data_IF_698443287972
#
_entry.id   IF_698443287972
#
_cell.length_a   1.000
_cell.length_b   1.000
_cell.length_c   1.000
_cell.angle_alpha   90.00
_cell.angle_beta   90.00
_cell.angle_gamma   90.00
#
_symmetry.space_group_name_H-M   'P 1'
#
loop_
_entity.id
_entity.type
_entity.pdbx_description
1 polymer ?
#
# COMPACT_ATOMS: atom_id res chain seq x y z
N UNK A 1 -17.83 1.29 0.97
CA UNK A 1 -17.91 0.23 0.63
C UNK A 1 -15.86 0.18 0.87
N UNK A 2 -16.21 -1.29 1.40
CA UNK A 2 -14.74 -1.92 2.24
C UNK A 2 -13.63 -2.36 0.60
N UNK A 3 -12.48 -1.64 1.04
CA UNK A 3 -11.75 -1.81 -0.39
C UNK A 3 -11.40 -4.03 -0.28
N UNK A 4 -11.41 -3.97 -1.55
CA UNK A 4 -11.20 -5.57 -1.65
C UNK A 4 -9.43 -5.84 -1.26
N UNK A 5 -9.05 -6.81 -0.90
CA UNK A 5 -7.72 -7.61 -0.75
C UNK A 5 -6.97 -7.99 -2.07
N UNK A 6 -7.43 -7.77 -2.85
CA UNK A 6 -7.05 -7.79 -4.41
C UNK A 6 -6.19 -6.05 -4.53
N UNK A 7 -6.71 -5.16 -4.01
CA UNK A 7 -6.19 -3.99 -4.40
C UNK A 7 -4.87 -3.59 -3.67
N UNK A 8 -5.04 -4.24 -2.09
CA UNK A 8 -3.95 -3.99 -1.43
C UNK A 8 -2.30 -5.27 -2.20
N UNK A 9 -2.68 -6.40 -2.31
CA UNK A 9 -2.48 -7.08 -3.56
C UNK A 9 -1.20 -6.00 -4.65
N UNK A 10 -2.54 -5.23 -5.57
CA UNK A 10 -1.69 -4.48 -6.82
C UNK A 10 -0.92 -3.63 -6.17
N UNK A 11 -1.54 -3.22 -4.51
CA UNK A 11 -0.74 -2.00 -4.20
C UNK A 11 0.81 -2.63 -3.74
N UNK A 12 1.23 -3.73 -3.00
CA UNK A 12 2.09 -4.03 -2.44
C UNK A 12 3.23 -4.48 -4.21
N UNK A 13 3.08 -4.98 -5.15
CA UNK A 13 3.66 -5.19 -6.48
C UNK A 13 3.97 -3.68 -6.81
N UNK A 14 3.00 -2.48 -6.62
CA UNK A 14 3.62 -0.85 -6.89
C UNK A 14 5.30 -1.01 -6.37
N UNK A 15 4.49 -1.37 -5.07
CA UNK A 15 5.68 -0.87 -3.87
C UNK A 15 6.56 -1.12 -3.84
N UNK A 16 6.58 -2.59 -4.29
CA UNK A 16 8.00 -3.37 -4.57
C UNK A 16 8.79 -3.25 -5.78
N UNK A 17 8.11 -2.65 -6.38
CA UNK A 17 8.52 -1.98 -7.96
C UNK A 17 9.35 -0.75 -7.53
N UNK A 18 9.10 0.62 -6.91
CA UNK A 18 9.21 1.38 -6.13
C UNK A 18 10.70 1.07 -5.45
N UNK A 19 10.68 0.17 -4.85
CA UNK A 19 12.07 0.16 -4.18
C UNK A 19 13.56 -0.27 -5.31
N UNK A 20 13.31 0.26 -6.42
CA UNK A 20 14.11 0.21 -7.55
C UNK A 20 14.17 1.37 -7.69
N UNK A 21 13.91 2.65 -7.36
CA UNK A 21 14.31 4.01 -7.61
C UNK A 21 14.10 4.87 -6.36
N UNK A 22 14.69 4.07 -5.40
CA UNK A 22 15.07 5.05 -4.04
C UNK A 22 16.19 5.43 -3.82
N UNK A 23 16.33 6.20 -3.35
CA UNK A 23 17.53 6.48 -2.51
C UNK A 23 18.61 5.28 -1.99
N UNK A 24 19.85 4.67 -1.98
CA UNK A 24 20.90 3.71 -1.28
C UNK A 24 20.56 4.11 0.17
N UNK A 25 20.41 5.14 0.41
CA UNK A 25 19.80 5.41 2.28
C UNK A 25 18.74 4.90 2.88
N UNK A 26 17.99 4.71 1.76
CA UNK A 26 16.26 4.56 2.75
C UNK A 26 16.46 3.20 2.56
N UNK A 27 15.89 2.53 3.74
CA UNK A 27 15.62 0.97 4.21
C UNK A 27 14.98 0.19 2.93
N UNK A 28 15.85 -0.93 2.76
CA UNK A 28 15.02 -1.87 1.91
C UNK A 28 14.25 -3.03 2.77
N UNK A 29 12.72 -2.35 1.77
CA UNK A 29 11.58 -2.57 2.11
C UNK A 29 11.22 -4.16 1.11
N UNK A 30 10.41 -5.03 1.60
CA UNK A 30 10.00 -6.17 1.11
C UNK A 30 8.48 -5.93 1.28
N UNK A 31 7.31 -6.05 0.26
CA UNK A 31 6.42 -5.92 0.14
C UNK A 31 5.42 -7.05 0.01
N UNK A 32 4.96 -7.98 0.61
CA UNK A 32 4.46 -9.27 0.71
C UNK A 32 2.73 -9.12 0.26
N UNK A 33 2.23 -9.67 0.28
CA UNK A 33 1.10 -9.84 -0.74
C UNK A 33 -0.20 -10.19 0.52
N UNK A 34 -1.23 -10.44 0.50
CA UNK A 34 -2.68 -10.62 1.56
C UNK A 34 -2.34 -12.28 1.61
N UNK A 35 -1.71 -12.92 0.10
CA UNK A 35 -1.50 -14.93 0.10
C UNK A 35 -1.16 -15.28 1.58
N UNK A 36 -0.46 -14.49 1.85
CA UNK A 36 0.45 -15.09 3.71
C UNK A 36 -0.41 -15.08 4.57
N UNK A 37 -1.41 -14.39 4.58
CA UNK A 37 -2.00 -14.09 5.70
C UNK A 37 -3.29 -15.73 5.50
N UNK A 38 -3.65 -16.09 4.73
CA UNK A 38 -4.93 -17.00 4.26
C UNK A 38 -4.45 -18.25 4.81
N UNK A 39 -3.97 -19.33 3.57
CA UNK A 39 -4.26 -20.56 4.12
C UNK A 39 -2.47 -20.79 5.16
N UNK A 40 -1.55 -19.98 4.62
CA UNK A 40 -0.69 -20.63 5.26
C UNK A 40 -0.80 -19.67 6.84
N UNK A 41 -1.73 -18.75 7.04
CA UNK A 41 -2.02 -18.89 8.59
C UNK A 41 -3.26 -19.18 8.98
N UNK A 42 -3.89 -20.32 8.07
CA UNK A 42 -5.51 -20.87 8.60
C UNK A 42 -5.53 -21.72 9.83
N UNK A 43 -5.77 -21.95 10.75
CA UNK A 43 -5.87 -22.86 12.11
C UNK A 43 -6.35 -23.88 11.72
N UNK A 44 -6.94 -24.23 10.49
CA UNK A 44 -7.70 -25.18 9.85
C UNK A 44 -6.62 -25.94 9.27
N UNK A 45 -5.42 -25.55 8.78
CA UNK A 45 -4.29 -26.35 8.68
C UNK A 45 -3.22 -27.16 9.28
N UNK A 46 -2.63 -28.05 8.97
CA UNK A 46 -1.87 -28.68 10.24
C UNK A 46 -0.99 -27.80 10.19
N UNK A 47 0.37 -27.71 10.80
CA UNK A 47 1.22 -26.70 11.14
C UNK A 47 2.38 -27.14 10.00
N UNK A 48 2.85 -28.83 9.33
CA UNK A 48 3.53 -28.74 8.41
C UNK A 48 2.81 -28.32 7.01
N UNK A 49 1.63 -28.42 7.03
CA UNK A 49 0.95 -27.82 5.83
C UNK A 49 0.82 -26.30 5.50
N UNK A 50 1.02 -25.44 6.80
CA UNK A 50 0.69 -24.51 7.32
C UNK A 50 2.43 -23.95 6.27
N UNK A 51 3.01 -24.60 7.27
CA UNK A 51 4.61 -23.79 6.67
C UNK A 51 4.90 -24.70 5.26
N UNK A 52 4.46 -25.34 4.41
CA UNK A 52 4.96 -25.51 3.69
C UNK A 52 4.37 -24.74 2.70
N UNK A 53 2.92 -24.23 2.63
CA UNK A 53 2.39 -23.14 1.90
C UNK A 53 3.25 -22.01 2.51
N UNK A 54 3.22 -21.50 3.55
CA UNK A 54 4.32 -20.26 3.70
C UNK A 54 5.80 -20.24 2.84
N UNK A 55 6.59 -21.64 2.46
CA UNK A 55 7.68 -21.37 2.18
C UNK A 55 7.31 -21.42 0.30
N UNK A 56 6.35 -21.66 0.24
CA UNK A 56 5.84 -21.76 -1.50
C UNK A 56 5.50 -20.61 -1.86
N UNK A 57 5.15 -19.79 -1.19
CA UNK A 57 4.57 -17.83 -0.96
C UNK A 57 5.99 -17.15 -0.98
N UNK A 58 6.91 -17.78 0.23
CA UNK A 58 8.51 -17.07 0.01
C UNK A 58 9.11 -17.43 -1.29
N UNK A 59 8.81 -18.62 -1.48
CA UNK A 59 10.00 -19.32 -2.85
C UNK A 59 9.61 -18.20 -4.27
N UNK A 60 8.34 -18.19 -4.14
CA UNK A 60 7.62 -17.51 -5.20
C UNK A 60 7.30 -16.14 -5.73
N UNK A 61 7.24 -15.37 -4.50
CA UNK A 61 8.08 -13.90 -4.43
C UNK A 61 9.43 -13.57 -4.88
N UNK A 62 10.20 -14.64 -4.37
CA UNK A 62 11.59 -14.25 -4.77
C UNK A 62 12.19 -15.26 -6.15
N UNK A 63 11.65 -16.10 -6.68
CA UNK A 63 11.87 -16.56 -8.02
C UNK A 63 10.66 -15.10 -8.67
N UNK A 64 9.78 -14.28 -8.64
CA UNK A 64 9.15 -12.94 -9.44
C UNK A 64 10.18 -11.69 -8.91
N UNK A 65 11.19 -11.32 -7.75
CA UNK A 65 11.88 -10.58 -7.14
C UNK A 65 13.23 -11.02 -7.07
N UNK A 66 14.04 -12.25 -8.17
CA UNK A 66 15.03 -13.01 -8.05
C UNK A 66 16.40 -11.95 -7.88
N UNK A 67 16.63 -10.96 -8.13
CA UNK A 67 17.25 -9.66 -7.43
C UNK A 67 17.26 -9.68 -6.35
N UNK A 68 16.39 -10.07 -5.58
CA UNK A 68 16.50 -9.64 -4.33
C UNK A 68 17.22 -10.95 -3.02
N UNK A 69 17.39 -10.38 -2.27
CA UNK A 69 18.06 -11.75 -1.44
C UNK A 69 17.97 -10.85 0.14
N UNK A 70 17.38 -12.14 1.10
CA UNK A 70 16.99 -11.24 2.51
C UNK A 70 18.26 -10.69 3.53
N UNK A 71 19.31 -10.93 3.19
CA UNK A 71 20.22 -10.82 3.54
C UNK A 71 20.48 -8.94 3.75
N UNK A 72 20.38 -8.42 2.28
CA UNK A 72 19.93 -7.02 2.48
C UNK A 72 18.46 -6.30 2.27
N UNK A 73 17.76 -7.18 3.34
CA UNK A 73 16.51 -6.79 3.45
C UNK A 73 16.37 -5.95 4.42
N UNK A 74 15.94 -4.39 5.32
CA UNK A 74 15.91 -4.13 6.20
C UNK A 74 14.04 -4.22 7.26
N UNK A 75 13.11 -4.14 6.12
CA UNK A 75 11.83 -4.12 6.50
C UNK A 75 11.28 -5.33 5.55
N UNK A 76 10.38 -6.13 6.47
CA UNK A 76 9.51 -6.84 5.37
C UNK A 76 8.21 -6.60 6.28
N UNK A 77 7.36 -6.14 5.18
CA UNK A 77 5.63 -5.65 5.23
C UNK A 77 4.78 -7.15 4.88
N UNK A 78 4.41 -7.95 5.94
CA UNK A 78 3.07 -8.09 5.95
C UNK A 78 1.99 -8.22 5.98
N UNK A 79 0.57 -7.61 5.05
CA UNK A 79 -0.65 -7.78 4.87
C UNK A 79 -1.12 -8.60 5.71
N UNK A 80 -2.11 -8.67 6.16
CA UNK A 80 -3.26 -9.57 7.58
C UNK A 80 -4.30 -9.48 7.22
N UNK A 81 -4.82 -9.87 6.59
CA UNK A 81 -6.41 -10.37 6.81
C UNK A 81 -6.74 -11.31 7.12
N UNK A 82 -7.62 -10.70 8.34
CA UNK A 82 -8.52 -11.50 9.46
C UNK A 82 -9.77 -10.97 9.40
N UNK A 83 -10.92 -12.09 9.88
CA UNK A 83 -12.08 -11.85 10.10
C UNK A 83 -12.60 -10.34 9.56
N UNK A 84 -12.87 -10.45 8.11
CA UNK A 84 -12.65 -8.87 7.19
C UNK A 84 -11.94 -7.51 7.42
N UNK A 85 -11.12 -7.91 8.60
CA UNK A 85 -10.15 -6.30 9.46
C UNK A 85 -8.35 -6.88 8.36
N UNK A 86 -8.49 -5.69 7.76
CA UNK A 86 -6.63 -5.69 6.88
C UNK A 86 -6.09 -5.13 7.89
N UNK A 87 -4.49 -5.12 8.64
CA UNK A 87 -3.77 -4.54 9.24
C UNK A 87 -2.24 -4.94 8.71
N UNK A 88 -1.18 -4.42 9.12
CA UNK A 88 -0.03 -4.90 8.53
C UNK A 88 0.91 -5.67 9.92
N UNK A 89 1.51 -6.79 9.71
CA UNK A 89 2.90 -7.17 10.64
C UNK A 89 4.14 -6.09 9.86
N UNK A 90 5.05 -6.29 10.58
CA UNK A 90 6.57 -6.02 10.11
C UNK A 90 7.62 -6.22 10.88
N UNK A 91 8.50 -6.93 10.15
CA UNK A 91 9.61 -7.57 11.03
C UNK A 91 10.76 -6.51 10.42
N UNK A 92 11.73 -5.84 11.41
CA UNK A 92 12.87 -5.14 11.27
C UNK A 92 13.80 -6.15 11.11
N UNK A 93 14.77 -6.21 10.21
CA UNK A 93 15.81 -7.39 10.59
C UNK A 93 16.59 -6.64 10.77
N UNK A 94 17.23 -5.20 10.60
CA UNK A 94 18.15 -4.36 10.55
C UNK A 94 18.26 -4.37 12.28
N UNK A 95 17.17 -3.92 13.32
CA UNK A 95 16.99 -3.90 14.07
C UNK A 95 15.88 -4.58 14.74
N UNK A 96 16.03 -6.06 15.12
CA UNK A 96 15.39 -7.20 15.01
C UNK A 96 13.87 -6.51 16.00
N UNK A 97 12.90 -6.55 15.36
CA UNK A 97 11.79 -6.07 15.91
C UNK A 97 10.20 -6.39 15.19
N UNK A 98 9.55 -6.82 15.84
CA UNK A 98 8.35 -7.24 15.27
C UNK A 98 6.71 -6.55 15.45
N UNK A 99 6.80 -5.64 14.43
CA UNK A 99 5.47 -4.79 14.86
C UNK A 99 4.19 -5.19 14.63
N UNK A 100 2.99 -5.07 15.62
CA UNK A 100 1.52 -5.05 14.62
C UNK A 100 1.44 -3.83 14.83
N UNK A 101 0.97 -3.80 13.19
CA UNK A 101 0.46 -2.39 12.85
C UNK A 101 -1.21 -2.11 12.26
N UNK A 102 -2.29 -1.52 13.32
CA UNK A 102 -3.34 -1.50 13.18
C UNK A 102 -4.28 -0.29 13.04
N UNK A 103 -4.68 -0.32 12.21
CA UNK A 103 -5.92 1.49 12.16
C UNK A 103 -6.85 1.09 13.73
N UNK A 104 -7.11 -0.01 13.90
CA UNK A 104 -7.87 0.12 14.86
C UNK A 104 -7.26 -0.36 16.25
N UNK A 105 -7.69 0.60 17.62
CA UNK A 105 -7.31 0.73 18.77
C UNK A 105 -7.81 -0.17 19.49
N UNK A 106 -6.94 -1.86 19.80
CA UNK A 106 -7.34 -2.38 20.33
C UNK A 106 -7.03 -2.74 22.05
N UNK A 107 -6.45 -1.14 22.29
CA UNK A 107 -6.13 -1.52 23.61
C UNK A 107 -5.17 -2.75 24.10
N UNK A 108 -6.09 -2.91 25.49
CA UNK A 108 -5.78 -4.60 26.21
C UNK A 108 -6.11 -5.52 25.81
N UNK A 109 -7.27 -5.66 24.79
CA UNK A 109 -7.84 -6.70 23.98
C UNK A 109 -7.05 -6.99 22.50
N UNK A 110 -5.93 -6.24 22.34
CA UNK A 110 -4.54 -6.77 21.13
C UNK A 110 -4.40 -8.06 21.41
N UNK A 111 -4.31 -8.40 22.32
CA UNK A 111 -3.59 -10.26 22.21
C UNK A 111 -4.91 -10.89 22.04
N UNK A 112 -6.29 -10.73 22.09
CA UNK A 112 -7.30 -11.56 21.75
C UNK A 112 -7.56 -11.73 20.15
N UNK A 113 -7.55 -10.40 19.96
CA UNK A 113 -8.44 -9.76 18.48
C UNK A 113 -7.42 -10.40 17.71
N UNK A 114 -5.81 -10.20 17.72
CA UNK A 114 -4.94 -10.54 16.90
C UNK A 114 -4.38 -11.90 16.44
N UNK A 115 -5.12 -12.90 17.86
CA UNK A 115 -4.91 -14.12 17.94
C UNK A 115 -3.78 -14.74 17.78
N UNK A 116 -3.69 -16.28 16.93
CA UNK A 116 -2.50 -16.64 16.46
C UNK A 116 -1.83 -16.35 15.37
N UNK A 117 -1.90 -15.33 14.65
CA UNK A 117 -1.73 -15.04 13.15
C UNK A 117 -0.20 -14.27 13.69
N UNK A 118 -0.06 -13.53 13.81
CA UNK A 118 1.40 -13.31 14.44
C UNK A 118 2.12 -13.81 15.19
N UNK A 119 1.90 -15.05 15.46
CA UNK A 119 2.73 -16.13 16.61
C UNK A 119 3.30 -17.12 15.50
N UNK A 120 2.22 -17.30 14.72
CA UNK A 120 2.25 -18.19 13.28
C UNK A 120 3.48 -17.66 12.48
N UNK A 121 2.72 -17.02 12.01
CA UNK A 121 3.81 -15.91 10.74
C UNK A 121 5.31 -15.94 11.45
N UNK A 122 5.41 -15.17 12.73
CA UNK A 122 6.72 -15.54 13.18
C UNK A 122 7.69 -16.92 12.91
N UNK A 123 7.07 -17.91 13.44
CA UNK A 123 7.33 -19.37 13.41
C UNK A 123 7.58 -19.39 12.32
N UNK A 124 6.61 -19.62 10.73
CA UNK A 124 6.84 -19.68 9.77
C UNK A 124 8.17 -18.91 9.03
N UNK A 125 8.31 -17.81 9.07
CA UNK A 125 9.38 -16.67 9.06
C UNK A 125 10.61 -17.70 9.65
N UNK A 126 10.61 -17.45 11.13
CA UNK A 126 11.68 -17.73 11.48
C UNK A 126 12.25 -19.43 11.06
N UNK A 127 11.20 -20.27 10.47
CA UNK A 127 11.77 -21.63 10.20
C UNK A 127 12.31 -21.38 8.74
N UNK A 128 11.64 -20.70 7.88
CA UNK A 128 12.11 -20.55 6.41
C UNK A 128 13.75 -19.72 6.40
N UNK A 129 13.91 -18.69 7.53
CA UNK A 129 15.15 -18.84 7.57
C UNK A 129 16.06 -19.43 8.37
N UNK A 130 16.09 -20.37 8.75
CA UNK A 130 16.82 -21.52 8.92
C UNK A 130 17.19 -22.74 8.20
N UNK A 131 16.25 -23.12 7.48
CA UNK A 131 16.21 -23.88 6.24
C UNK A 131 16.96 -22.93 4.82
N UNK A 132 17.18 -21.28 5.06
CA UNK A 132 17.67 -21.04 3.88
C UNK A 132 19.16 -20.27 4.67
N UNK A 133 19.72 -21.02 5.67
CA UNK A 133 21.17 -20.57 6.57
C UNK A 133 21.18 -19.17 7.17
N UNK A 134 20.06 -18.64 7.81
CA UNK A 134 19.54 -17.24 7.99
C UNK A 134 20.28 -17.23 9.66
N UNK A 135 20.97 -17.99 10.06
CA UNK A 135 20.56 -19.26 11.46
C UNK A 135 20.71 -17.41 12.51
N UNK A 136 21.48 -16.39 12.40
CA UNK A 136 21.58 -15.15 12.70
C UNK A 136 20.87 -14.39 13.23
N UNK A 137 20.00 -13.86 11.85
CA UNK A 137 18.91 -13.68 12.01
C UNK A 137 17.27 -14.61 12.51
N UNK A 138 17.21 -15.40 12.17
CA UNK A 138 16.08 -16.45 12.49
C UNK A 138 16.78 -16.26 14.01
N UNK A 139 17.44 -16.21 14.78
CA UNK A 139 18.11 -16.44 16.69
C UNK A 139 17.37 -14.91 16.79
N UNK A 140 17.79 -14.01 16.09
CA UNK A 140 17.32 -12.73 16.50
C UNK A 140 15.89 -12.73 16.66
N UNK A 141 15.29 -12.75 15.61
CA UNK A 141 13.26 -13.14 15.33
C UNK A 141 12.84 -13.94 16.35
N UNK A 142 13.42 -15.12 16.53
CA UNK A 142 12.95 -16.15 17.18
C UNK A 142 12.62 -15.28 19.08
N UNK A 143 13.62 -14.59 19.48
CA UNK A 143 13.68 -13.70 21.03
C UNK A 143 12.62 -12.37 20.59
N UNK A 144 12.61 -12.35 19.40
CA UNK A 144 11.61 -11.14 19.26
C UNK A 144 10.26 -11.06 19.71
N UNK A 145 9.82 -10.44 20.63
CA UNK A 145 7.87 -10.57 20.89
C UNK A 145 6.99 -9.75 19.96
N UNK A 146 5.72 -9.55 19.83
CA UNK A 146 5.17 -8.69 18.94
C UNK A 146 4.83 -7.19 19.51
N UNK A 147 5.36 -6.27 19.05
CA UNK A 147 4.57 -4.84 19.34
C UNK A 147 3.70 -4.77 18.98
N UNK A 148 2.73 -4.35 19.51
CA UNK A 148 0.83 -3.97 18.91
C UNK A 148 1.58 -2.23 19.00
N UNK A 149 1.65 -1.97 17.96
CA UNK A 149 2.53 0.29 17.99
C UNK A 149 0.73 0.60 18.21
N UNK A 150 1.12 1.44 18.92
CA UNK A 150 -0.05 2.39 19.23
C UNK A 150 0.59 3.74 18.44
N UNK A 151 -0.63 4.45 17.84
CA UNK A 151 -0.53 5.45 17.08
C UNK A 151 -1.25 6.58 16.91
N UNK A 152 -0.60 7.98 16.93
CA UNK A 152 -2.21 8.92 17.26
C UNK A 152 -3.43 8.90 16.62
N UNK A 153 -3.08 8.32 15.40
CA UNK A 153 -4.46 7.87 14.28
C UNK A 153 -5.25 7.09 14.26
N UNK A 154 -4.98 6.42 15.24
CA UNK A 154 -5.70 5.25 15.33
C UNK A 154 -7.50 5.60 15.85
N UNK A 155 -8.31 4.53 15.50
CA UNK A 155 -9.79 5.08 15.44
C UNK A 155 -9.92 3.99 16.08
N UNK A 156 -11.34 4.15 16.52
CA UNK A 156 -12.27 3.00 17.63
C UNK A 156 -13.05 2.18 16.58
N UNK A 157 -13.43 2.94 15.76
CA UNK A 157 -14.55 2.44 14.89
C UNK A 157 -14.45 2.29 13.46
N UNK A 158 -13.63 3.19 12.52
CA UNK A 158 -13.53 2.85 11.17
C UNK A 158 -12.80 1.76 11.06
N UNK A 159 -13.63 0.85 10.46
CA UNK A 159 -13.08 -0.74 9.94
C UNK A 159 -13.82 -0.60 8.36
N UNK A 160 -14.20 0.26 8.03
CA UNK A 160 -14.53 -0.08 6.90
C UNK A 160 -13.51 0.83 5.44
N UNK A 161 -12.38 1.46 6.13
CA UNK A 161 -11.33 2.11 5.72
C UNK A 161 -10.09 1.58 6.21
N UNK A 162 -10.27 0.30 6.81
CA UNK A 162 -8.74 -0.57 7.20
C UNK A 162 -7.87 -0.61 6.20
N UNK A 163 -8.33 -1.02 4.52
CA UNK A 163 -7.34 -1.34 3.55
C UNK A 163 -6.64 0.23 3.37
N UNK A 164 -7.21 1.32 3.26
CA UNK A 164 -6.68 2.51 2.93
C UNK A 164 -5.51 3.00 3.90
N UNK A 165 -5.83 2.64 5.77
CA UNK A 165 -5.14 2.83 6.52
C UNK A 165 -3.72 1.80 6.60
N UNK A 166 -3.79 0.55 6.01
CA UNK A 166 -2.87 -0.20 5.35
C UNK A 166 -2.23 -0.04 4.15
N UNK A 167 -3.29 0.86 3.55
CA UNK A 167 -1.78 1.28 1.72
C UNK A 167 -1.33 2.38 2.42
N UNK A 168 -1.29 3.54 3.31
CA UNK A 168 -0.82 4.20 3.92
C UNK A 168 0.41 3.93 4.69
N UNK A 169 0.29 2.96 5.61
CA UNK A 169 1.10 2.53 6.22
C UNK A 169 2.20 1.71 5.47
N UNK A 170 2.17 0.91 4.45
CA UNK A 170 2.75 0.09 3.87
C UNK A 170 3.79 1.54 3.35
N UNK A 171 3.34 2.85 2.62
CA UNK A 171 3.70 3.71 1.86
C UNK A 171 4.71 4.36 3.27
N UNK A 172 4.15 4.97 3.61
CA UNK A 172 5.16 5.67 5.05
C UNK A 172 5.70 5.04 5.69
N UNK A 173 5.73 3.98 6.20
CA UNK A 173 5.96 3.19 7.53
C UNK A 173 7.81 2.88 7.46
N UNK A 174 8.67 3.37 8.19
CA UNK A 174 10.60 2.78 7.18
C UNK A 174 10.76 2.82 8.68
N UNK A 175 10.10 1.84 9.84
CA UNK A 175 10.91 1.24 10.67
C UNK A 175 11.10 2.19 11.88
N UNK A 176 10.73 2.97 12.05
CA UNK A 176 11.60 3.68 13.17
C UNK A 176 9.87 4.56 13.57
N UNK A 177 8.72 3.99 14.63
CA UNK A 177 7.49 5.02 15.02
C UNK A 177 8.35 6.07 15.47
N UNK A 178 8.89 6.63 16.16
CA UNK A 178 9.23 7.97 16.74
C UNK A 178 8.94 9.42 15.75
N UNK A 179 9.71 8.87 14.35
CA UNK A 179 9.85 9.81 13.08
C UNK A 179 9.11 9.53 12.17
N UNK A 180 7.97 8.44 12.16
CA UNK A 180 6.68 7.99 11.63
C UNK A 180 6.05 8.98 10.95
N UNK A 181 5.65 10.00 9.88
CA UNK A 181 4.76 11.10 9.56
C UNK A 181 4.01 10.04 8.96
N UNK A 182 2.52 10.10 8.62
CA UNK A 182 1.58 9.49 8.14
C UNK A 182 0.45 10.49 7.51
N UNK A 183 0.67 11.52 7.81
CA UNK A 183 -0.30 13.06 7.59
C UNK A 183 -1.81 12.74 8.28
N UNK A 184 -2.16 11.09 8.48
CA UNK A 184 -3.42 10.62 9.08
C UNK A 184 -4.26 11.76 10.62
N UNK A 185 -5.16 12.11 9.61
CA UNK A 185 -5.84 13.09 10.60
C UNK A 185 -6.33 11.96 11.77
N UNK A 186 -6.63 12.35 12.72
CA UNK A 186 -7.01 11.27 13.94
C UNK A 186 -8.90 11.52 14.03
N UNK A 187 -9.43 10.28 13.97
CA UNK A 187 -10.73 10.41 13.93
C UNK A 187 -11.15 10.84 15.52
N UNK A 188 -12.32 11.51 15.25
CA UNK A 188 -13.33 12.73 16.09
C UNK A 188 -14.53 12.01 16.11
N UNK A 189 -14.95 12.25 17.14
CA UNK A 189 -16.53 11.55 17.62
C UNK A 189 -17.44 12.80 17.14
N UNK A 190 -17.00 14.30 16.91
CA UNK A 190 -17.34 15.20 16.61
C UNK A 190 -17.41 15.24 15.22
N UNK A 191 -18.94 15.26 14.55
CA UNK A 191 -19.55 15.06 12.80
C UNK A 191 -18.58 16.46 12.61
N UNK A 192 -18.23 17.69 12.80
CA UNK A 192 -17.95 18.83 12.17
C UNK A 192 -16.39 18.48 12.11
N UNK A 193 -15.70 17.82 13.45
CA UNK A 193 -14.22 17.29 13.11
C UNK A 193 -14.09 15.89 12.51
N UNK A 194 -15.17 15.17 11.95
CA UNK A 194 -15.07 13.59 11.12
C UNK A 194 -15.09 13.89 9.80
N UNK A 195 -15.38 15.11 9.02
CA UNK A 195 -15.43 15.70 7.62
C UNK A 195 -13.81 15.36 7.23
N UNK A 196 -12.84 16.24 7.82
CA UNK A 196 -11.90 16.50 7.31
C UNK A 196 -11.49 14.91 7.28
N UNK A 197 -11.05 13.91 8.22
CA UNK A 197 -10.58 12.66 7.67
C UNK A 197 -10.85 11.80 6.87
N UNK A 198 -12.79 12.10 6.64
CA UNK A 198 -13.29 11.28 5.51
C UNK A 198 -13.09 11.96 4.35
N UNK A 199 -12.71 13.40 4.12
CA UNK A 199 -12.37 13.70 2.77
C UNK A 199 -10.85 13.66 2.74
N UNK A 200 -10.00 13.26 3.83
CA UNK A 200 -8.46 12.90 3.39
C UNK A 200 -8.59 11.29 3.09
N UNK A 201 -9.47 10.34 4.02
CA UNK A 201 -9.33 9.21 3.22
C UNK A 201 -10.36 8.70 1.44
N UNK A 202 -10.70 9.96 1.52
CA UNK A 202 -11.50 9.97 0.43
C UNK A 202 -10.20 10.59 -0.55
N UNK A 203 -9.81 11.06 -0.89
CA UNK A 203 -8.51 11.60 -1.36
C UNK A 203 -7.22 10.70 -1.65
N UNK A 204 -7.17 9.90 -0.55
CA UNK A 204 -6.00 8.74 -0.39
C UNK A 204 -6.67 7.37 -1.68
N UNK A 205 -8.24 7.32 -1.55
CA UNK A 205 -8.27 6.36 -2.33
C UNK A 205 -8.17 6.85 -3.55
N UNK A 206 -8.34 7.90 -3.93
CA UNK A 206 -7.98 8.36 -5.37
C UNK A 206 -6.69 8.26 -5.53
N UNK A 207 -5.48 9.03 -4.81
CA UNK A 207 -4.56 8.91 -4.85
C UNK A 207 -4.12 7.67 -5.52
N UNK A 208 -4.49 6.59 -4.60
CA UNK A 208 -3.70 4.96 -4.95
C UNK A 208 -4.61 4.44 -6.54
N UNK A 209 -6.05 4.80 -6.29
CA UNK A 209 -6.48 4.22 -7.66
C UNK A 209 -5.63 4.94 -8.76
N UNK A 210 -5.50 6.24 -8.72
CA UNK A 210 -4.63 7.10 -10.11
C UNK A 210 -3.42 6.18 -9.91
N UNK A 211 -2.71 6.09 -8.56
CA UNK A 211 -1.32 5.53 -8.48
C UNK A 211 -1.07 3.99 -9.25
N UNK A 212 -1.94 3.07 -9.43
CA UNK A 212 -2.30 2.02 -9.99
C UNK A 212 -2.96 1.97 -10.80
N UNK A 213 -3.82 2.78 -11.66
CA UNK A 213 -4.19 2.80 -12.94
C UNK A 213 -2.80 3.45 -13.89
N UNK A 214 -2.67 4.03 -13.61
CA UNK A 214 -1.20 4.97 -14.06
C UNK A 214 0.20 4.55 -14.29
N UNK A 215 0.11 3.53 -13.65
CA UNK A 215 1.60 2.68 -13.53
C UNK A 215 2.51 2.30 -14.40
N UNK A 216 3.22 2.12 -15.04
CA UNK A 216 3.85 1.58 -15.83
C UNK A 216 3.91 -0.04 -15.73
N UNK A 217 3.31 -0.43 -14.80
CA UNK A 217 3.63 -1.72 -14.55
C UNK A 217 1.68 -2.27 -14.96
N UNK A 218 1.10 -1.43 -15.43
CA UNK A 218 -0.71 -1.54 -16.17
C UNK A 218 -0.08 -1.76 -17.43
N UNK A 219 -0.51 -2.78 -18.06
CA UNK A 219 -0.68 -3.06 -19.14
C UNK A 219 -2.01 -2.76 -19.69
N UNK A 220 -3.10 -2.09 -19.46
CA UNK A 220 -3.50 -1.05 -19.70
C UNK A 220 -3.74 0.20 -19.74
N UNK A 221 -2.61 0.70 -18.90
CA UNK A 221 -2.33 2.18 -18.93
C UNK A 221 -2.27 3.01 -19.84
N UNK A 222 -1.91 2.72 -21.34
CA UNK A 222 -2.26 3.58 -22.17
C UNK A 222 -3.46 3.84 -22.38
N UNK A 223 -4.12 2.74 -22.83
CA UNK A 223 -5.53 2.91 -22.82
C UNK A 223 -6.32 4.05 -21.87
N UNK A 224 -6.32 3.70 -20.35
CA UNK A 224 -7.07 4.32 -19.40
C UNK A 224 -6.59 5.26 -19.51
N UNK A 225 -5.27 6.00 -19.76
CA UNK A 225 -5.18 7.24 -19.85
C UNK A 225 -5.22 8.12 -20.76
N UNK A 226 -5.75 7.72 -21.87
CA UNK A 226 -6.57 7.41 -23.36
C UNK A 226 -7.94 8.15 -22.93
N UNK A 227 -8.95 6.82 -22.14
CA UNK A 227 -10.07 7.40 -21.92
C UNK A 227 -10.04 8.34 -20.77
N UNK A 228 -9.00 8.73 -19.73
CA UNK A 228 -9.33 9.63 -18.58
C UNK A 228 -8.82 11.05 -19.17
N UNK A 229 -8.17 11.35 -20.19
CA UNK A 229 -8.07 12.39 -20.97
C UNK A 229 -9.44 12.74 -21.64
N UNK A 230 -9.80 12.27 -22.51
CA UNK A 230 -11.08 12.17 -23.14
C UNK A 230 -12.18 12.72 -22.24
N UNK A 231 -12.23 11.92 -20.97
CA UNK A 231 -13.32 11.79 -20.05
C UNK A 231 -13.35 13.59 -19.04
N UNK A 232 -12.23 13.68 -18.79
CA UNK A 232 -11.37 15.36 -18.27
C UNK A 232 -11.99 16.40 -18.91
N UNK A 233 -11.66 16.11 -20.65
CA UNK A 233 -12.03 17.12 -21.47
C UNK A 233 -13.48 17.30 -21.89
N UNK A 234 -14.62 16.31 -21.59
CA UNK A 234 -15.33 16.40 -21.39
C UNK A 234 -16.08 17.16 -20.38
N UNK A 235 -15.12 16.41 -18.33
CA UNK A 235 -16.18 17.32 -17.73
C UNK A 235 -15.79 18.65 -17.71
N UNK A 236 -14.58 19.07 -18.44
CA UNK A 236 -14.04 20.63 -18.33
C UNK A 236 -15.09 21.36 -19.09
N UNK A 237 -15.66 21.17 -20.57
CA UNK A 237 -16.23 21.90 -21.39
C UNK A 237 -17.56 21.75 -21.05
N UNK A 238 -18.23 20.82 -20.52
CA UNK A 238 -19.25 20.82 -19.40
C UNK A 238 -19.54 21.85 -18.07
N UNK A 239 -18.39 21.98 -17.03
CA UNK A 239 -18.05 22.58 -16.55
C UNK A 239 -18.02 24.59 -17.10
N UNK A 240 -17.51 24.44 -17.78
CA UNK A 240 -17.38 25.95 -18.47
C UNK A 240 -18.60 26.58 -19.38
N UNK A 241 -19.40 25.45 -19.70
CA UNK A 241 -21.39 25.68 -20.07
C UNK A 241 -21.61 25.77 -19.19
N UNK A 242 -21.93 25.57 -18.10
CA UNK A 242 -22.59 25.79 -16.90
C UNK A 242 -22.33 26.73 -16.17
N UNK A 243 -20.91 27.53 -16.03
CA UNK A 243 -20.41 28.62 -15.68
C UNK A 243 -21.02 29.72 -16.64
N UNK A 244 -21.23 29.82 -17.72
CA UNK A 244 -21.76 30.47 -18.59
C UNK A 244 -23.26 30.54 -19.04
N UNK A 245 -24.24 29.29 -18.58
CA UNK A 245 -25.33 29.94 -18.17
C UNK A 245 -25.56 30.48 -16.69
N UNK A 246 -24.92 29.96 -15.95
CA UNK A 246 -24.99 30.51 -14.74
C UNK A 246 -25.05 32.58 -14.84
N UNK A 247 -23.99 32.38 -15.17
CA UNK A 247 -23.98 34.13 -15.38
C UNK A 247 -24.57 34.46 -16.54
N UNK A 248 -25.12 34.14 -17.57
CA UNK A 248 -26.27 34.52 -18.12
C UNK A 248 -27.77 34.59 -17.72
N UNK A 249 -27.65 33.87 -16.42
CA UNK A 249 -28.98 34.04 -15.67
C UNK A 249 -29.38 34.75 -14.32
N UNK A 250 -28.00 35.64 -14.32
CA UNK A 250 -27.98 36.67 -13.64
C UNK A 250 -28.28 36.53 -11.96
N UNK A 251 -28.02 34.97 -11.77
CA UNK A 251 -27.55 34.38 -10.06
C UNK A 251 -26.50 34.90 -9.43
N UNK A 252 -26.28 36.30 -8.69
CA UNK A 252 -25.19 36.27 -7.96
C UNK A 252 -24.52 34.68 -7.27
N UNK A 253 -24.38 33.74 -7.69
CA UNK A 253 -23.36 32.84 -6.59
C UNK A 253 -22.38 33.39 -6.04
N UNK A 254 -22.34 33.20 -4.99
CA UNK A 254 -21.46 34.28 -3.63
C UNK A 254 -20.19 32.83 -3.49
N UNK A 255 -19.38 32.44 -4.65
CA UNK A 255 -18.58 31.45 -5.16
C UNK A 255 -17.52 32.27 -3.89
N UNK A 256 -17.50 31.41 -2.98
CA UNK A 256 -16.32 31.31 -1.65
C UNK A 256 -15.13 30.77 -2.66
N UNK A 257 -14.21 31.49 -3.15
CA UNK A 257 -13.18 31.11 -3.98
C UNK A 257 -12.37 29.79 -3.38
N UNK A 258 -13.20 28.65 -3.43
CA UNK A 258 -12.50 26.99 -3.14
C UNK A 258 -10.94 27.41 -4.41
N UNK A 259 -9.66 27.79 -3.73
CA UNK A 259 -8.48 27.72 -4.63
C UNK A 259 -8.32 26.76 -5.49
N UNK A 260 -8.08 27.59 -6.90
CA UNK A 260 -7.84 26.33 -8.24
C UNK A 260 -7.17 25.64 -8.01
N UNK A 261 -7.78 24.27 -8.30
CA UNK A 261 -7.01 23.24 -8.45
C UNK A 261 -5.70 23.42 -9.95
N UNK A 262 -5.23 23.82 -9.41
CA UNK A 262 -3.81 23.96 -9.92
C UNK A 262 -3.06 22.82 -10.01
N UNK A 263 -3.27 21.90 -11.10
CA UNK A 263 -2.64 20.29 -11.55
C UNK A 263 -2.69 20.46 -12.62
N UNK A 264 -1.41 21.12 -12.97
CA UNK A 264 -0.83 21.26 -14.05
C UNK A 264 -0.42 19.49 -14.13
N UNK A 265 -1.07 18.48 -14.89
CA UNK A 265 -1.19 17.47 -15.13
C UNK A 265 0.02 17.26 -16.76
N UNK A 266 1.27 17.40 -16.22
CA UNK A 266 2.29 17.14 -17.26
C UNK A 266 2.01 15.79 -17.66
N UNK A 267 1.23 15.79 -18.58
CA UNK A 267 1.63 14.36 -19.50
C UNK A 267 2.94 14.10 -19.88
N UNK A 268 3.65 13.13 -20.22
CA UNK A 268 4.77 13.34 -21.07
C UNK A 268 4.70 13.52 -22.63
N UNK A 269 5.23 14.48 -23.24
CA UNK A 269 4.93 13.72 -24.67
C UNK A 269 5.44 13.04 -25.20
N UNK A 270 4.63 12.67 -26.14
CA UNK A 270 4.90 10.99 -27.09
C UNK A 270 6.51 10.95 -27.56
N UNK A 271 7.40 10.69 -27.09
CA UNK A 271 8.97 10.51 -28.03
C UNK A 271 8.89 9.64 -28.95
N UNK A 272 7.90 9.99 -30.14
CA UNK A 272 8.01 9.40 -31.38
C UNK A 272 9.79 9.57 -32.06
N UNK A 273 10.85 9.63 -31.45
CA UNK A 273 11.30 9.11 -32.71
C UNK A 273 11.42 8.22 -33.04
N UNK A 274 11.02 8.26 -34.97
CA UNK A 274 10.84 7.45 -35.56
C UNK A 274 11.97 7.15 -36.25
N UNK A 275 13.21 6.33 -35.71
CA UNK A 275 14.42 6.08 -36.08
C UNK A 275 14.44 5.13 -37.86
N UNK A 276 14.39 6.05 -39.04
CA UNK A 276 14.48 6.26 -40.16
C UNK A 276 15.59 4.64 -40.39
N UNK A 277 15.50 3.46 -40.14
CA UNK A 277 16.66 2.70 -40.51
C UNK A 277 16.00 2.74 -42.48
N UNK A 278 16.60 2.92 -43.36
CA UNK A 278 16.46 3.28 -44.67
C UNK A 278 18.04 1.90 -45.00
N UNK A 279 17.46 0.70 -45.39
CA UNK A 279 18.68 -0.20 -45.96
C UNK A 279 19.17 0.58 -47.26
N UNK A 280 20.50 0.87 -47.53
CA UNK A 280 21.33 1.06 -48.33
C UNK A 280 21.46 -0.09 -49.66
N UNK A 281 20.93 0.01 -50.94
CA UNK A 281 21.02 -1.49 -51.55
C UNK A 281 21.97 -1.13 -52.57
N UNK A 282 23.35 -2.45 -52.58
CA UNK A 282 23.90 -2.92 -53.01
C UNK A 282 23.83 -2.06 -54.93
N UNK A 283 24.30 -1.31 -55.40
CA UNK A 283 25.16 -1.43 -56.81
C UNK A 283 26.41 -0.57 -57.12
#
# INVERSE_FOLDING_TARGET
MKLSYAVIDMWTILMNDRENYKSTEAPMSLYMDIGFSLSPLDEKNTKEKQYELFKNEMNHFFQRYSSRKLENVDLIFFPVLAYEHMYMISFNLKKPAFDVIDNIRRGRNAGKEYRIKPKLLRQHFVKYLLENKLDSLASSLKKASPFCMAMPWQTLSNYKDCGIFLMRHLETYKGEPKSWITDLIVESISILKLIPQIAQLLNLRAKYCHAILSSSLNEKRKDILKEAKVLYNKMASEKAISIVLASSEGKNVDVRRKKDIKGKVLFPEDDTQEDDDTPEDDN
#
